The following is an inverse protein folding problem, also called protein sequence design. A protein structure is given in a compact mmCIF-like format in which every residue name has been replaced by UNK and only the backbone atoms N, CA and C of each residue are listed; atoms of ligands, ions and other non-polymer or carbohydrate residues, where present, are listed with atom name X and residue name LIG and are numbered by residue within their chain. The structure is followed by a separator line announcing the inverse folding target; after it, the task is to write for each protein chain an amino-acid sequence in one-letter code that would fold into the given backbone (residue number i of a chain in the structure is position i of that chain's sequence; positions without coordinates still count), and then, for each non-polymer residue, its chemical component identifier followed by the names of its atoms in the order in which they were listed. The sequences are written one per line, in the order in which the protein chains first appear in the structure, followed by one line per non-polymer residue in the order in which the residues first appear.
data_IF_287407068054
#
_entry.id   IF_287407068054
#
_cell.length_a   1.000
_cell.length_b   1.000
_cell.length_c   1.000
_cell.angle_alpha   90.00
_cell.angle_beta   90.00
_cell.angle_gamma   90.00
#
_symmetry.space_group_name_H-M   'P 1'
#
loop_
_entity.id
_entity.type
_entity.pdbx_description
1 polymer ?
#
# COMPACT_ATOMS: atom_id res chain seq x y z
N UNK A 1 9.82 11.08 19.00
CA UNK A 1 10.21 10.04 19.41
C UNK A 1 11.68 10.45 20.22
N UNK A 2 11.87 9.73 21.45
CA UNK A 2 12.79 10.51 22.30
C UNK A 2 13.91 8.97 22.26
N UNK A 3 15.35 8.96 22.07
CA UNK A 3 16.28 8.24 22.78
C UNK A 3 16.96 8.32 23.64
N UNK A 4 16.46 7.64 24.62
CA UNK A 4 17.77 7.44 25.98
C UNK A 4 18.74 6.53 25.93
N UNK A 5 19.76 7.04 26.08
CA UNK A 5 20.94 6.44 26.96
C UNK A 5 20.90 5.94 28.15
N UNK A 6 20.70 4.52 28.27
CA UNK A 6 20.22 3.87 29.28
C UNK A 6 21.71 3.65 30.22
N UNK A 7 22.92 4.05 29.58
CA UNK A 7 24.13 4.03 30.83
C UNK A 7 24.10 5.25 31.44
N UNK A 8 23.93 6.24 30.68
CA UNK A 8 23.66 7.18 31.34
C UNK A 8 22.74 8.37 31.99
N UNK A 9 21.59 7.87 31.41
CA UNK A 9 19.96 7.92 31.45
C UNK A 9 19.84 9.25 31.19
N UNK A 10 20.12 9.32 29.87
CA UNK A 10 20.34 11.12 29.13
C UNK A 10 19.79 11.29 27.90
N UNK A 11 18.60 12.08 27.97
CA UNK A 11 18.35 12.12 26.47
C UNK A 11 19.11 12.00 25.46
N UNK A 12 19.94 11.97 24.51
CA UNK A 12 21.09 11.80 23.13
C UNK A 12 19.63 12.02 21.73
N UNK A 13 18.63 11.71 21.56
CA UNK A 13 18.08 12.32 20.56
C UNK A 13 16.99 12.46 20.51
N UNK A 14 16.22 13.87 20.06
CA UNK A 14 14.76 13.75 19.66
C UNK A 14 14.36 13.55 18.37
N UNK A 15 13.40 12.84 17.77
CA UNK A 15 13.27 12.17 16.41
C UNK A 15 12.07 13.12 16.43
N UNK A 16 11.58 13.98 15.56
CA UNK A 16 10.57 14.04 15.73
C UNK A 16 9.88 13.23 14.35
N UNK A 17 8.29 12.80 14.68
CA UNK A 17 8.05 11.59 13.83
C UNK A 17 6.76 12.36 13.64
N UNK A 18 6.00 12.02 12.58
CA UNK A 18 4.29 12.32 12.52
C UNK A 18 3.62 11.61 13.87
N UNK A 19 1.79 11.91 13.56
CA UNK A 19 1.16 10.80 14.61
C UNK A 19 1.29 9.63 14.50
N UNK A 20 1.51 9.20 16.16
CA UNK A 20 1.25 8.03 16.47
C UNK A 20 1.95 6.96 15.54
N UNK A 21 3.64 7.10 16.14
CA UNK A 21 4.43 5.81 15.37
C UNK A 21 3.81 4.81 16.21
N UNK A 22 3.43 3.80 15.11
CA UNK A 22 2.56 1.75 15.85
C UNK A 22 4.19 1.48 15.92
N UNK A 23 5.15 1.26 15.24
CA UNK A 23 6.12 0.36 15.41
C UNK A 23 7.56 0.78 15.30
N UNK A 24 8.27 0.67 15.77
CA UNK A 24 10.24 0.52 16.22
C UNK A 24 10.63 -0.69 15.61
N UNK A 25 11.59 -0.47 14.79
CA UNK A 25 12.42 -1.85 14.54
C UNK A 25 14.12 -1.11 14.74
N UNK A 26 14.59 -1.64 15.00
CA UNK A 26 16.31 -1.37 15.61
C UNK A 26 16.72 -2.34 14.10
N UNK A 27 17.77 -1.90 13.74
CA UNK A 27 18.64 -2.20 12.73
C UNK A 27 20.05 -2.25 12.92
N UNK A 28 21.03 -2.69 13.52
CA UNK A 28 22.16 -2.60 13.68
C UNK A 28 23.04 -2.28 12.91
N UNK A 29 23.66 -1.18 12.88
CA UNK A 29 24.75 -0.14 12.20
C UNK A 29 23.98 -0.03 10.87
N UNK A 30 22.72 0.10 11.01
CA UNK A 30 21.72 1.37 9.73
C UNK A 30 22.58 2.85 9.57
N UNK A 31 23.06 3.30 10.64
CA UNK A 31 23.73 4.70 10.47
C UNK A 31 25.38 4.85 10.09
N UNK A 32 26.02 5.10 9.19
CA UNK A 32 27.74 5.47 9.18
C UNK A 32 27.90 5.81 11.20
N UNK A 33 29.05 5.24 11.57
CA UNK A 33 30.10 5.65 13.21
C UNK A 33 29.60 7.25 12.61
N UNK A 34 29.24 8.01 13.39
CA UNK A 34 29.40 9.77 13.67
C UNK A 34 28.50 10.36 12.81
N UNK A 35 27.64 10.07 12.10
CA UNK A 35 26.69 10.50 11.87
C UNK A 35 25.25 10.86 13.27
N UNK A 36 24.64 12.05 13.33
CA UNK A 36 23.94 12.65 14.22
C UNK A 36 22.78 12.55 13.57
N UNK A 37 21.56 12.24 14.09
CA UNK A 37 19.98 12.16 13.74
C UNK A 37 19.85 11.37 12.81
N UNK A 38 18.63 11.86 11.80
CA UNK A 38 17.97 11.17 10.83
C UNK A 38 18.30 11.57 9.54
N UNK A 39 20.02 12.00 9.13
CA UNK A 39 20.77 12.37 7.91
C UNK A 39 21.63 10.95 7.52
N UNK A 40 21.59 9.85 8.54
CA UNK A 40 22.22 8.72 8.51
C UNK A 40 21.33 7.85 8.43
N UNK A 41 20.10 7.89 8.00
CA UNK A 41 18.82 7.02 8.10
C UNK A 41 18.78 6.46 6.53
N UNK A 42 20.03 5.97 5.85
CA UNK A 42 19.65 5.53 4.07
C UNK A 42 18.18 4.59 3.89
N UNK A 43 17.84 4.65 3.06
CA UNK A 43 16.29 3.73 2.66
C UNK A 43 16.88 2.35 2.11
N UNK A 44 16.76 1.23 2.99
CA UNK A 44 16.88 -0.16 2.48
C UNK A 44 16.97 -0.44 0.72
N UNK A 45 16.95 0.66 -0.03
CA UNK A 45 17.28 -0.05 -1.36
C UNK A 45 16.01 0.74 -1.90
N UNK A 46 15.05 -0.70 -2.21
CA UNK A 46 13.73 -0.28 -2.96
C UNK A 46 12.84 -0.13 -1.58
N UNK A 47 13.19 -0.38 -0.59
CA UNK A 47 12.37 0.18 0.70
C UNK A 47 12.12 1.32 0.77
N UNK A 48 11.05 1.85 0.79
CA UNK A 48 10.77 3.17 0.62
C UNK A 48 10.03 4.26 -0.72
N UNK A 49 9.88 2.80 -1.78
CA UNK A 49 9.64 3.27 -3.28
C UNK A 49 8.11 3.33 -2.83
N UNK A 50 7.21 3.76 -3.60
CA UNK A 50 5.88 3.56 -3.22
C UNK A 50 5.08 3.48 -5.10
N UNK A 51 4.31 2.59 -5.26
CA UNK A 51 3.29 2.93 -6.67
C UNK A 51 2.30 3.29 -6.23
N UNK A 52 1.56 3.70 -6.90
CA UNK A 52 0.34 4.77 -6.83
C UNK A 52 -0.34 4.26 -8.44
N UNK A 53 -1.58 4.00 -7.84
CA UNK A 53 -2.66 3.30 -8.71
C UNK A 53 -3.73 3.86 -8.24
N UNK A 54 -4.59 4.26 -9.51
CA UNK A 54 -6.09 4.62 -9.70
C UNK A 54 -6.96 3.46 -9.96
N UNK A 55 -8.41 3.51 -9.21
CA UNK A 55 -8.58 2.46 -9.86
C UNK A 55 -10.42 3.11 -10.30
N UNK A 56 -11.25 2.68 -11.46
CA UNK A 56 -12.19 3.89 -11.66
C UNK A 56 -13.44 3.00 -12.14
N UNK A 57 -14.48 3.19 -11.79
CA UNK A 57 -15.51 2.47 -12.02
C UNK A 57 -15.96 3.44 -13.01
N UNK A 58 -17.29 2.47 -13.41
CA UNK A 58 -18.53 3.16 -14.17
C UNK A 58 -19.25 4.56 -13.36
N UNK A 59 -19.43 5.44 -13.58
CA UNK A 59 -20.16 6.27 -13.00
C UNK A 59 -19.58 7.20 -11.95
N UNK A 60 -18.01 7.23 -11.51
CA UNK A 60 -17.61 7.83 -10.40
C UNK A 60 -16.97 8.65 -11.13
N UNK A 61 -16.72 9.88 -11.04
CA UNK A 61 -15.56 10.68 -11.46
C UNK A 61 -14.31 10.91 -10.36
N UNK A 62 -14.24 10.25 -9.16
CA UNK A 62 -13.39 10.25 -8.22
C UNK A 62 -12.84 9.05 -8.04
N UNK A 63 -11.43 8.94 -8.80
CA UNK A 63 -10.89 7.59 -8.41
C UNK A 63 -10.74 7.33 -7.26
N UNK A 64 -10.25 5.16 -6.70
CA UNK A 64 -9.80 5.06 -5.70
C UNK A 64 -8.61 5.07 -5.79
N UNK A 65 -7.75 5.78 -4.90
CA UNK A 65 -6.33 6.02 -5.07
C UNK A 65 -6.04 4.54 -4.10
N UNK A 66 -4.63 3.79 -4.62
CA UNK A 66 -3.94 2.70 -3.72
C UNK A 66 -2.62 3.17 -3.90
N UNK A 67 -2.23 3.02 -2.70
CA UNK A 67 -0.68 3.37 -2.46
C UNK A 67 0.08 1.89 -2.26
N UNK A 68 0.94 1.14 -2.99
CA UNK A 68 1.78 -0.08 -2.91
C UNK A 68 3.12 0.70 -1.73
N UNK A 69 3.28 0.17 -1.03
CA UNK A 69 4.95 0.40 0.10
C UNK A 69 5.77 -0.63 -0.27
N UNK A 70 6.59 -1.10 -0.71
CA UNK A 70 7.64 -1.85 -0.66
C UNK A 70 8.34 -1.64 1.02
N UNK A 71 8.09 -2.88 1.75
CA UNK A 71 9.08 -3.41 2.88
C UNK A 71 10.17 -4.38 2.94
N UNK A 72 10.54 -4.70 1.81
CA UNK A 72 11.77 -5.60 1.12
C UNK A 72 11.16 -7.06 1.71
N UNK A 73 10.79 -7.66 2.15
CA UNK A 73 9.90 -8.49 2.41
C UNK A 73 8.71 -8.85 2.16
N UNK A 74 8.14 -7.98 2.81
CA UNK A 74 6.58 -7.68 2.62
C UNK A 74 5.89 -6.72 1.85
N UNK A 75 5.18 -6.28 1.94
CA UNK A 75 4.62 -4.79 1.28
C UNK A 75 3.35 -4.72 1.86
N UNK A 76 2.93 -3.21 1.79
CA UNK A 76 2.11 -2.57 2.59
C UNK A 76 1.28 -2.10 1.59
N UNK A 77 -0.68 -2.11 1.37
CA UNK A 77 -1.27 -1.50 0.38
C UNK A 77 -2.29 -0.70 1.35
N UNK A 78 -2.59 0.35 0.59
CA UNK A 78 -3.64 1.07 1.52
C UNK A 78 -4.15 2.01 0.32
N UNK A 79 -5.01 1.77 0.63
CA UNK A 79 -6.54 2.01 -0.78
C UNK A 79 -7.54 3.21 0.41
N UNK A 80 -8.08 4.60 -0.26
CA UNK A 80 -8.89 5.47 0.00
C UNK A 80 -9.68 5.09 -1.29
N UNK A 81 -10.84 4.17 -0.89
CA UNK A 81 -11.84 3.68 -1.61
C UNK A 81 -12.94 4.70 -1.68
N UNK A 82 -13.54 4.92 -2.36
CA UNK A 82 -14.80 6.23 -3.08
C UNK A 82 -15.34 5.42 -3.86
N UNK A 83 -16.93 6.67 -4.09
CA UNK A 83 -17.50 6.09 -5.48
C UNK A 83 -18.15 4.78 -5.35
N UNK A 84 -18.36 4.22 -4.33
CA UNK A 84 -19.10 3.23 -4.36
C UNK A 84 -20.26 3.28 -3.38
N UNK A 85 -21.28 2.39 -3.63
CA UNK A 85 -22.78 2.18 -2.72
C UNK A 85 -22.27 2.28 -1.54
N UNK A 86 -23.22 2.93 -0.75
CA UNK A 86 -23.14 2.65 0.75
C UNK A 86 -23.66 1.53 1.50
N UNK A 87 -22.82 1.33 2.52
CA UNK A 87 -23.03 0.29 3.44
C UNK A 87 -23.28 -1.34 2.83
N UNK A 88 -22.47 -1.41 2.01
CA UNK A 88 -22.29 -2.60 0.74
C UNK A 88 -21.01 -3.17 1.06
N UNK A 89 -20.88 -4.72 1.26
CA UNK A 89 -19.63 -5.34 0.94
C UNK A 89 -19.04 -5.45 0.03
N UNK A 90 -17.32 -5.36 -0.48
CA UNK A 90 -16.57 -5.35 -1.22
C UNK A 90 -15.26 -6.29 -0.77
N UNK A 91 -14.34 -6.35 -1.89
CA UNK A 91 -13.30 -7.23 -1.82
C UNK A 91 -12.77 -6.27 -2.94
N UNK A 92 -11.29 -6.05 -2.15
CA UNK A 92 -10.02 -5.89 -2.52
C UNK A 92 -9.37 -7.00 -3.39
N UNK A 93 -8.69 -7.17 -4.75
CA UNK A 93 -8.41 -8.61 -5.42
C UNK A 93 -7.76 -8.39 -6.43
N UNK A 94 -6.87 -9.12 -6.88
CA UNK A 94 -5.46 -9.02 -7.92
C UNK A 94 -6.37 -9.88 -8.60
N UNK A 95 -6.48 -9.56 -10.26
CA UNK A 95 -7.17 -10.29 -11.60
C UNK A 95 -6.09 -10.95 -12.38
N UNK A 96 -6.01 -11.79 -13.07
CA UNK A 96 -5.32 -12.07 -13.48
C UNK A 96 -5.53 -11.10 -15.22
N UNK A 97 -6.83 -10.36 -15.79
CA UNK A 97 -7.00 -9.77 -16.75
C UNK A 97 -7.15 -7.97 -16.02
N UNK A 98 -6.74 -7.19 -17.06
CA UNK A 98 -7.24 -5.85 -16.84
C UNK A 98 -8.76 -5.47 -16.21
N UNK A 99 -9.69 -6.26 -17.46
CA UNK A 99 -11.40 -6.45 -16.84
C UNK A 99 -11.87 -6.50 -15.59
N UNK A 100 -11.18 -7.10 -15.30
CA UNK A 100 -11.22 -7.89 -13.65
C UNK A 100 -11.70 -9.84 -13.65
N UNK A 101 -11.12 -9.78 -15.00
CA UNK A 101 -11.72 -11.68 -15.36
C UNK A 101 -10.26 -12.11 -14.90
N UNK A 102 -10.56 -13.77 -15.29
CA UNK A 102 -9.50 -14.31 -15.11
C UNK A 102 -9.29 -15.09 -13.34
N UNK A 103 -8.30 -15.46 -12.85
CA UNK A 103 -7.81 -16.08 -11.89
C UNK A 103 -8.40 -15.02 -10.49
N UNK A 104 -9.01 -14.57 -9.74
CA UNK A 104 -9.38 -13.65 -8.59
C UNK A 104 -8.67 -14.41 -7.45
N UNK A 105 -7.80 -13.21 -6.84
CA UNK A 105 -6.91 -13.93 -5.58
C UNK A 105 -7.41 -12.41 -4.35
N UNK A 106 -8.75 -12.86 -3.49
CA UNK A 106 -8.89 -11.71 -3.11
C UNK A 106 -7.67 -11.52 -1.66
N UNK A 107 -7.69 -9.70 -1.73
CA UNK A 107 -6.44 -9.40 -0.65
C UNK A 107 -7.06 -8.75 0.81
N UNK A 108 -8.57 -8.23 0.64
CA UNK A 108 -9.09 -7.28 1.44
C UNK A 108 -10.43 -7.40 1.83
N UNK A 109 -11.07 -8.11 2.05
CA UNK A 109 -13.27 -7.37 2.49
C UNK A 109 -12.66 -6.30 3.34
N UNK A 110 -13.86 -5.41 3.20
CA UNK A 110 -14.34 -4.50 3.44
C UNK A 110 -15.81 -3.88 3.19
N UNK A 111 -16.60 -3.45 4.28
CA UNK A 111 -17.40 -2.54 3.72
C UNK A 111 -17.63 -0.82 3.51
N UNK A 112 -18.05 -0.37 2.92
CA UNK A 112 -18.11 0.40 2.91
C UNK A 112 -19.37 1.18 4.35
N UNK A 113 -18.66 3.05 4.02
CA UNK A 113 -19.62 3.59 4.93
C UNK A 113 -20.77 4.43 4.40
N UNK A 114 -21.43 4.83 5.03
CA UNK A 114 -22.84 5.80 4.54
C UNK A 114 -22.41 6.80 3.33
N UNK A 115 -21.01 7.13 3.11
CA UNK A 115 -20.75 7.69 2.00
C UNK A 115 -20.14 7.03 0.52
N UNK A 116 -20.10 5.81 1.02
CA UNK A 116 -19.77 4.90 -0.14
C UNK A 116 -18.15 4.89 -0.73
N UNK A 117 -17.43 5.35 0.67
CA UNK A 117 -16.21 5.14 0.84
C UNK A 117 -15.86 4.23 2.20
N UNK A 118 -14.10 4.22 2.04
CA UNK A 118 -13.27 2.92 2.83
C UNK A 118 -11.74 3.39 2.96
N UNK A 119 -10.85 2.99 3.77
CA UNK A 119 -9.93 3.18 3.87
C UNK A 119 -9.80 1.53 4.03
N UNK A 120 -8.69 0.85 2.92
CA UNK A 120 -8.85 -0.66 3.03
C UNK A 120 -7.43 -0.72 2.93
N UNK A 121 -6.70 -1.77 4.45
CA UNK A 121 -5.27 -1.82 4.16
C UNK A 121 -5.10 -3.51 3.92
N UNK A 122 -3.61 -3.38 3.37
CA UNK A 122 -3.53 -5.10 3.55
C UNK A 122 -2.18 -5.38 3.91
N UNK A 123 -1.68 -6.58 3.95
CA UNK A 123 -0.17 -6.41 4.51
C UNK A 123 0.46 -7.96 3.74
N UNK A 124 1.19 -7.83 2.83
CA UNK A 124 1.51 -9.09 2.30
C UNK A 124 2.51 -9.41 1.06
N UNK A 125 2.86 -10.44 0.67
CA UNK A 125 3.89 -10.37 -0.81
C UNK A 125 2.62 -10.08 -2.30
N UNK A 126 2.43 -8.82 -2.14
CA UNK A 126 1.66 -8.17 -2.97
C UNK A 126 2.54 -8.44 -4.17
N UNK A 127 3.76 -8.76 -4.82
CA UNK A 127 4.49 -8.54 -5.61
C UNK A 127 3.91 -8.94 -7.07
N UNK A 128 3.14 -9.05 -7.27
CA UNK A 128 2.88 -9.41 -8.64
C UNK A 128 1.74 -8.58 -9.45
N UNK A 129 1.97 -7.44 -8.73
CA UNK A 129 0.96 -6.23 -9.33
C UNK A 129 2.31 -5.64 -10.31
N UNK A 130 1.94 -5.60 -11.29
CA UNK A 130 2.23 -5.06 -12.36
C UNK A 130 2.57 -3.74 -11.95
N UNK A 131 4.35 -3.68 -12.27
CA UNK A 131 4.85 -2.68 -12.88
C UNK A 131 4.95 -2.60 -14.00
N UNK A 132 4.42 -1.96 -15.15
CA UNK A 132 4.93 -1.96 -16.41
C UNK A 132 6.59 -1.49 -16.89
N UNK A 133 7.21 -0.88 -15.75
CA UNK A 133 8.79 -0.87 -16.42
C UNK A 133 9.29 -2.49 -16.06
N UNK A 134 8.97 -3.26 -15.11
CA UNK A 134 8.97 -4.66 -15.31
C UNK A 134 9.22 -5.29 -16.85
N UNK A 135 9.84 -6.14 -17.43
CA UNK A 135 9.20 -6.66 -18.39
C UNK A 135 8.23 -8.30 -18.14
N UNK A 136 7.58 -8.11 -18.95
CA UNK A 136 6.32 -9.21 -19.02
C UNK A 136 6.59 -10.78 -18.43
N UNK A 137 6.77 -10.89 -17.43
CA UNK A 137 6.40 -12.11 -17.09
C UNK A 137 4.85 -12.51 -17.42
N UNK A 138 4.61 -13.93 -17.30
CA UNK A 138 3.16 -14.50 -17.09
C UNK A 138 2.37 -14.18 -16.05
N UNK A 139 2.69 -13.85 -15.21
CA UNK A 139 2.27 -13.36 -13.67
C UNK A 139 1.80 -12.06 -12.94
N UNK A 140 1.70 -10.91 -14.52
CA UNK A 140 0.88 -9.57 -14.38
C UNK A 140 -0.19 -10.24 -13.68
N UNK A 141 -0.43 -9.42 -12.12
CA UNK A 141 -1.80 -9.14 -11.49
C UNK A 141 -1.99 -7.56 -11.62
N UNK A 142 -3.66 -7.39 -11.72
CA UNK A 142 -3.85 -6.17 -12.11
C UNK A 142 -5.26 -6.34 -10.57
N UNK A 143 -5.55 -4.95 -10.18
CA UNK A 143 -6.05 -4.75 -8.81
C UNK A 143 -7.48 -4.10 -9.22
N UNK A 144 -8.58 -5.28 -8.87
CA UNK A 144 -9.65 -4.63 -8.81
C UNK A 144 -10.64 -4.23 -7.51
N UNK A 145 -11.31 -3.67 -7.19
CA UNK A 145 -13.08 -3.90 -6.51
C UNK A 145 -13.95 -4.54 -6.85
N UNK A 146 -14.05 -5.57 -6.03
CA UNK A 146 -15.54 -6.38 -6.91
C UNK A 146 -16.58 -6.44 -5.38
N UNK A 147 -17.83 -6.63 -5.81
CA UNK A 147 -18.83 -7.62 -4.94
C UNK A 147 -18.64 -8.26 -4.73
N UNK A 148 -19.24 -8.11 -3.17
CA UNK A 148 -18.77 -9.17 -2.54
C UNK A 148 -20.30 -10.06 -1.80
N UNK A 149 -20.67 -10.63 -2.39
CA UNK A 149 -21.69 -11.57 -2.08
C UNK A 149 -21.73 -13.16 -1.77
N UNK A 150 -22.75 -13.48 -1.34
CA UNK A 150 -22.30 -15.15 -0.59
C UNK A 150 -21.21 -15.78 -0.06
N UNK A 151 -20.03 -14.95 -0.08
CA UNK A 151 -19.13 -15.59 0.51
C UNK A 151 -17.42 -15.83 -0.54
N UNK A 152 -18.07 -14.80 -1.54
CA UNK A 152 -17.13 -14.73 -2.88
C UNK A 152 -17.20 -13.89 -3.94
N UNK A 153 -16.33 -13.26 -4.30
CA UNK A 153 -16.24 -12.28 -4.96
C UNK A 153 -16.71 -12.33 -6.24
N UNK A 154 -17.94 -11.33 -6.63
CA UNK A 154 -18.63 -10.94 -7.61
C UNK A 154 -17.89 -10.17 -8.71
N UNK A 155 -19.19 -9.17 -8.99
CA UNK A 155 -18.62 -8.45 -10.74
C UNK A 155 -17.29 -7.43 -9.86
N UNK A 156 -16.29 -6.81 -11.21
CA UNK A 156 -15.52 -6.06 -10.97
C UNK A 156 -16.51 -4.91 -11.13
N UNK A 157 -16.47 -3.96 -10.12
CA UNK A 157 -16.80 -2.44 -9.93
C UNK A 157 -16.05 -1.61 -9.95
N UNK A 158 -14.45 -1.72 -9.49
CA UNK A 158 -13.62 -0.88 -10.14
C UNK A 158 -12.40 -1.42 -10.79
N UNK A 159 -11.43 -0.70 -11.58
CA UNK A 159 -10.29 -1.35 -12.37
C UNK A 159 -9.76 -0.62 -12.48
N UNK A 160 -7.75 -1.28 -12.17
CA UNK A 160 -6.91 -0.68 -12.46
C UNK A 160 -6.46 0.14 -13.65
N UNK A 161 -6.57 1.30 -13.84
CA UNK A 161 -6.39 2.24 -14.86
C UNK A 161 -4.82 1.59 -14.88
N UNK A 162 -4.83 1.54 -16.46
CA UNK A 162 -2.80 1.77 -17.18
C UNK A 162 -1.94 2.60 -16.75
N UNK A 163 -2.37 3.78 -16.22
CA UNK A 163 -1.41 4.38 -15.65
C UNK A 163 -1.18 4.73 -13.80
N UNK A 164 0.27 4.35 -13.49
CA UNK A 164 0.41 4.57 -12.04
C UNK A 164 1.91 5.60 -12.00
N UNK A 165 1.92 6.04 -11.15
CA UNK A 165 3.04 6.92 -10.67
C UNK A 165 4.07 6.03 -10.19
N UNK A 166 4.81 6.23 -10.10
CA UNK A 166 6.07 5.82 -8.91
C UNK A 166 6.90 7.06 -8.24
N UNK A 167 6.44 7.44 -7.17
CA UNK A 167 7.12 7.95 -6.18
C UNK A 167 8.87 7.39 -5.47
N UNK A 168 9.05 7.95 -6.33
CA UNK A 168 11.07 7.84 -5.54
C UNK A 168 10.84 9.07 -4.01
N UNK A 169 11.81 8.57 -2.95
CA UNK A 169 12.06 9.64 -2.23
C UNK A 169 13.13 9.76 -2.37
N UNK A 170 13.48 11.25 -3.31
CA UNK A 170 14.52 11.90 -3.72
C UNK A 170 15.74 11.88 -2.65
N UNK A 171 16.72 11.21 -3.16
CA UNK A 171 17.83 11.32 -2.41
C UNK A 171 18.46 12.72 -2.03
#
# INVERSE_FOLDING_TARGET
MTAIDTATNRVVATIPNGQAAQALVYVPEAAPTGTVGTESLQPLGLAGSALHFALTGAGSNNPTTVSLFDQGLTQVLQAAVVGLEPAKRYVLALTTNPDGTGTIEPIAQFMTNPAGAQIVNAIGPIRQIVDPATPARNERRYLAIMTFENGKPGQPVQLQQSTFTRSSVDQ
#
